data_IF_710552829854
#
_entry.id   IF_710552829854
#
_cell.length_a   1.000
_cell.length_b   1.000
_cell.length_c   1.000
_cell.angle_alpha   90.00
_cell.angle_beta   90.00
_cell.angle_gamma   90.00
#
_symmetry.space_group_name_H-M   'P 1'
#
loop_
_entity.id
_entity.type
_entity.pdbx_description
1 polymer ?
#
# COMPACT_ATOMS: atom_id res chain seq x y z
N UNK A 1 -24.28 -7.98 6.50
CA UNK A 1 -24.12 -7.87 5.28
C UNK A 1 -23.35 -6.42 4.82
N UNK A 2 -21.96 -7.28 4.90
CA UNK A 2 -20.90 -5.76 4.29
C UNK A 2 -21.26 -6.21 2.84
N UNK A 3 -21.58 -4.84 2.20
CA UNK A 3 -21.85 -4.90 0.95
C UNK A 3 -20.44 -3.86 0.29
N UNK A 4 -19.94 -4.28 -0.52
CA UNK A 4 -18.63 -3.26 -1.33
C UNK A 4 -18.55 -1.96 -1.40
N UNK A 5 -20.08 -1.69 -1.00
CA UNK A 5 -19.70 0.02 -0.76
C UNK A 5 -19.54 0.39 0.83
N UNK A 6 -19.60 -0.43 1.46
CA UNK A 6 -19.46 0.11 2.88
C UNK A 6 -17.89 0.05 3.51
N UNK A 7 -16.84 -0.67 2.24
CA UNK A 7 -15.73 -0.56 2.46
C UNK A 7 -14.69 0.56 2.59
N UNK A 8 -14.18 0.83 3.60
CA UNK A 8 -13.46 2.38 3.54
C UNK A 8 -11.74 1.45 3.51
N UNK A 9 -10.97 1.88 2.33
CA UNK A 9 -9.88 1.65 2.68
C UNK A 9 -8.68 2.55 3.72
N UNK A 10 -8.19 2.33 4.46
CA UNK A 10 -7.49 2.91 5.74
C UNK A 10 -6.53 3.72 5.03
N UNK A 11 -6.60 4.94 5.48
CA UNK A 11 -5.95 5.97 5.01
C UNK A 11 -4.41 5.69 5.50
N UNK A 12 -3.32 6.71 4.72
CA UNK A 12 -2.31 6.52 4.84
C UNK A 12 -1.63 7.88 5.17
N UNK A 13 -1.27 8.14 6.58
CA UNK A 13 -0.63 9.74 6.97
C UNK A 13 0.66 9.56 6.25
N UNK A 14 1.20 10.66 5.79
CA UNK A 14 2.38 11.43 5.26
C UNK A 14 2.71 12.29 5.89
N UNK A 15 3.46 12.06 7.34
CA UNK A 15 4.50 13.45 7.80
C UNK A 15 6.21 12.89 7.30
N UNK A 16 6.64 14.45 7.46
CA UNK A 16 7.63 14.45 6.58
C UNK A 16 8.07 16.89 7.78
N UNK A 17 8.80 16.82 7.23
CA UNK A 17 9.64 18.53 7.90
C UNK A 17 9.08 18.86 6.30
N UNK A 18 8.77 20.41 6.05
CA UNK A 18 8.34 21.29 4.96
C UNK A 18 9.56 20.99 4.54
N UNK A 19 10.75 21.39 4.81
CA UNK A 19 12.18 21.37 3.46
C UNK A 19 12.29 19.67 2.99
N UNK A 20 11.81 19.30 3.06
CA UNK A 20 12.27 17.51 2.47
C UNK A 20 11.06 17.28 1.68
N UNK A 21 9.98 18.53 1.39
CA UNK A 21 8.85 18.05 0.50
C UNK A 21 9.06 17.77 -0.94
N UNK A 22 9.73 18.16 -1.56
CA UNK A 22 10.94 18.32 -2.83
C UNK A 22 11.82 17.22 -3.28
N UNK A 23 12.26 16.89 -1.89
CA UNK A 23 13.54 16.35 -2.04
C UNK A 23 12.70 14.39 -1.49
N UNK A 24 12.02 14.17 -1.03
CA UNK A 24 11.52 13.34 -1.00
C UNK A 24 9.96 12.94 -0.49
N UNK A 25 9.14 13.16 0.12
CA UNK A 25 7.96 13.40 0.03
C UNK A 25 6.77 13.23 -1.08
N UNK A 26 7.36 14.23 -2.04
CA UNK A 26 7.01 14.20 -3.33
C UNK A 26 6.88 12.92 -4.32
N UNK A 27 8.47 11.86 -4.23
CA UNK A 27 8.79 10.75 -4.50
C UNK A 27 7.91 9.75 -4.18
N UNK A 28 7.58 9.95 -2.33
CA UNK A 28 7.02 8.96 -1.94
C UNK A 28 5.91 8.95 -2.41
N UNK A 29 4.77 9.76 -2.12
CA UNK A 29 3.69 10.75 -2.64
C UNK A 29 3.43 9.48 -4.26
N UNK A 30 4.00 10.26 -5.38
CA UNK A 30 4.00 9.71 -6.87
C UNK A 30 3.81 8.21 -6.60
N UNK A 31 4.97 7.10 -6.46
CA UNK A 31 4.82 5.87 -5.92
C UNK A 31 3.65 5.02 -5.18
N UNK A 32 3.19 6.02 -4.53
CA UNK A 32 1.85 5.68 -3.50
C UNK A 32 0.96 5.89 -4.52
N UNK A 33 0.68 7.16 -4.89
CA UNK A 33 -0.62 7.73 -5.82
C UNK A 33 -0.50 6.56 -7.19
N UNK A 34 0.75 5.65 -7.58
CA UNK A 34 0.69 4.53 -8.70
C UNK A 34 0.19 3.30 -8.61
N UNK A 35 0.35 3.73 -7.26
CA UNK A 35 -0.47 2.23 -6.76
C UNK A 35 -1.62 1.98 -5.94
N UNK A 36 -2.45 3.97 -6.30
CA UNK A 36 -3.61 4.11 -5.94
C UNK A 36 -4.05 3.61 -4.53
N UNK A 37 -2.70 4.20 -3.77
CA UNK A 37 -3.23 4.21 -1.97
C UNK A 37 -3.67 5.39 -2.07
N UNK A 38 -4.50 5.68 -0.73
CA UNK A 38 -5.03 6.17 -0.17
C UNK A 38 -4.18 6.98 0.83
N UNK A 39 -3.46 8.44 0.54
CA UNK A 39 -2.72 8.87 1.46
C UNK A 39 -3.37 10.26 1.46
N UNK A 40 -3.34 10.69 2.78
CA UNK A 40 -3.65 12.37 3.38
C UNK A 40 -1.90 12.94 3.15
N UNK A 41 -2.27 14.09 2.42
CA UNK A 41 -0.95 15.06 1.97
C UNK A 41 -1.18 15.85 2.43
N UNK A 42 -0.80 17.01 3.35
CA UNK A 42 -0.52 18.24 3.66
C UNK A 42 -0.86 19.43 2.59
N UNK A 43 -0.51 19.53 1.30
CA UNK A 43 -0.77 19.88 0.36
C UNK A 43 -1.80 19.62 -0.59
N UNK A 44 -2.42 18.84 -0.68
CA UNK A 44 -3.44 18.13 -1.14
C UNK A 44 -4.74 18.43 -0.45
N UNK A 45 -4.49 18.53 0.81
CA UNK A 45 -5.64 18.09 1.81
C UNK A 45 -6.11 19.60 2.70
N UNK A 46 -4.84 19.96 2.73
CA UNK A 46 -4.73 21.85 3.58
C UNK A 46 -5.27 22.88 3.06
N UNK A 47 -6.05 23.86 2.93
CA UNK A 47 -6.41 25.27 2.10
C UNK A 47 -5.67 26.16 3.66
N UNK A 48 -5.62 26.96 3.04
CA UNK A 48 -5.28 28.61 3.78
C UNK A 48 -6.69 29.04 4.22
N UNK A 49 -6.49 29.02 5.80
CA UNK A 49 -7.49 28.92 6.42
C UNK A 49 -8.37 28.02 7.49
N UNK A 50 -7.96 27.07 7.12
CA UNK A 50 -8.20 25.49 7.76
C UNK A 50 -8.16 25.48 8.93
N UNK A 51 -9.11 24.98 10.04
CA UNK A 51 -8.38 24.78 11.39
C UNK A 51 -7.59 23.27 11.64
N UNK A 52 -6.11 23.83 11.66
CA UNK A 52 -5.11 22.73 11.75
C UNK A 52 -5.84 21.44 12.72
N UNK A 53 -5.92 22.09 13.57
CA UNK A 53 -6.82 20.62 14.61
C UNK A 53 -7.71 19.66 13.94
N UNK A 54 -8.91 20.36 13.40
CA UNK A 54 -9.86 19.40 12.68
C UNK A 54 -8.87 18.64 11.71
N UNK A 55 -7.87 19.39 10.71
CA UNK A 55 -7.67 18.58 9.64
C UNK A 55 -6.80 18.40 9.49
N UNK A 56 -5.21 18.75 9.80
CA UNK A 56 -4.32 17.85 9.87
C UNK A 56 -4.45 16.99 11.13
N UNK A 57 -5.02 16.77 12.24
CA UNK A 57 -4.69 15.85 13.46
C UNK A 57 -6.38 14.97 13.45
N UNK A 58 -7.07 15.53 13.17
CA UNK A 58 -8.96 15.06 13.32
C UNK A 58 -8.83 14.25 12.04
N UNK A 59 -8.88 14.61 10.86
CA UNK A 59 -8.73 13.78 9.65
C UNK A 59 -7.54 12.76 8.59
N UNK A 60 -6.47 13.66 9.14
CA UNK A 60 -5.17 13.80 8.81
C UNK A 60 -4.89 12.35 9.96
N UNK A 61 -4.36 12.87 10.66
CA UNK A 61 -3.31 11.37 11.87
C UNK A 61 -4.59 10.63 12.30
N UNK A 62 -5.58 10.92 13.11
CA UNK A 62 -6.61 10.34 13.55
C UNK A 62 -7.37 9.79 12.81
N UNK A 63 -7.87 9.83 11.33
CA UNK A 63 -8.56 9.24 10.41
C UNK A 63 -7.75 8.07 9.99
N UNK A 64 -6.27 8.30 10.03
CA UNK A 64 -5.44 7.40 9.11
C UNK A 64 -5.03 6.31 10.30
N UNK A 65 -5.29 5.06 9.17
CA UNK A 65 -4.23 3.68 10.09
C UNK A 65 -3.32 3.59 9.94
N UNK A 66 -2.79 3.99 9.39
CA UNK A 66 -0.90 3.83 8.37
C UNK A 66 -0.57 5.36 8.76
N UNK A 67 0.83 5.58 9.16
CA UNK A 67 1.43 6.90 9.08
C UNK A 67 3.06 6.13 8.50
N UNK A 68 2.88 7.17 7.49
CA UNK A 68 4.55 7.38 7.10
C UNK A 68 5.68 8.55 7.69
N UNK A 69 6.27 8.13 7.74
CA UNK A 69 7.42 9.13 9.06
C UNK A 69 8.42 9.76 8.40
N UNK A 70 9.00 10.33 7.61
CA UNK A 70 10.09 10.75 7.12
C UNK A 70 10.86 11.22 8.36
N UNK A 71 12.13 10.65 8.41
CA UNK A 71 13.05 11.19 9.47
C UNK A 71 14.20 11.82 8.54
N UNK A 72 14.80 13.02 8.97
CA UNK A 72 16.07 13.51 8.08
C UNK A 72 16.82 14.38 8.90
N UNK A 73 17.60 15.29 8.78
CA UNK A 73 18.30 16.22 9.05
C UNK A 73 17.25 17.26 9.75
N UNK A 74 16.13 17.87 9.30
CA UNK A 74 15.33 18.87 9.30
C UNK A 74 14.23 18.38 10.08
N UNK A 75 14.02 17.03 10.68
CA UNK A 75 13.04 16.68 11.85
C UNK A 75 13.09 17.23 13.06
N UNK A 76 14.17 17.52 13.35
CA UNK A 76 14.36 18.34 14.39
C UNK A 76 13.60 19.49 15.10
N UNK A 77 13.83 20.38 13.70
CA UNK A 77 13.91 21.93 13.48
C UNK A 77 12.44 22.21 13.10
N UNK A 78 11.93 20.92 12.60
CA UNK A 78 10.16 21.21 12.51
C UNK A 78 9.18 21.25 13.34
N UNK A 79 8.79 22.20 14.04
CA UNK A 79 7.63 22.32 14.85
C UNK A 79 6.15 21.44 14.64
N UNK A 80 6.15 21.37 13.32
CA UNK A 80 4.52 21.13 13.10
C UNK A 80 5.09 19.33 13.17
N UNK A 81 5.65 19.10 12.40
CA UNK A 81 6.31 17.52 12.37
C UNK A 81 6.23 16.91 13.92
N UNK A 82 7.14 17.47 14.75
CA UNK A 82 7.21 17.05 15.95
C UNK A 82 5.66 16.53 16.96
N UNK A 83 5.11 17.84 16.93
CA UNK A 83 3.23 17.72 17.50
C UNK A 83 3.10 16.47 16.45
N UNK A 84 3.18 16.50 15.38
CA UNK A 84 2.57 15.04 14.45
C UNK A 84 3.09 13.86 15.04
N UNK A 85 4.75 13.37 15.12
CA UNK A 85 5.28 12.24 15.86
C UNK A 85 4.76 12.09 16.85
N UNK A 86 4.58 12.99 17.81
CA UNK A 86 4.07 12.74 19.27
C UNK A 86 2.96 12.86 19.49
N UNK A 87 1.73 12.41 18.40
CA UNK A 87 0.60 12.10 18.49
C UNK A 87 0.53 10.79 17.77
N UNK A 88 1.29 10.73 16.54
CA UNK A 88 1.49 8.95 16.24
C UNK A 88 1.89 8.32 17.01
N UNK A 89 3.16 8.30 17.94
CA UNK A 89 3.89 8.00 18.73
C UNK A 89 2.37 7.49 19.92
N UNK A 90 2.11 8.37 20.43
CA UNK A 90 0.43 7.88 21.50
C UNK A 90 -0.03 6.71 21.14
N UNK A 91 -0.50 6.85 19.56
CA UNK A 91 -1.47 6.21 18.58
C UNK A 91 -1.14 4.95 18.76
N UNK A 92 0.44 4.97 18.31
CA UNK A 92 0.96 3.59 17.85
C UNK A 92 1.14 3.09 19.26
N UNK A 93 1.73 3.03 20.47
CA UNK A 93 1.83 2.74 21.99
C UNK A 93 0.43 2.12 22.33
N UNK A 94 -1.13 2.43 21.82
CA UNK A 94 -2.41 2.27 21.76
C UNK A 94 -3.12 1.65 20.96
N UNK A 95 -1.75 0.92 19.95
CA UNK A 95 -1.77 0.08 18.81
C UNK A 95 -3.07 0.46 17.78
N UNK A 96 -3.25 1.54 17.98
CA UNK A 96 -4.61 2.74 16.61
C UNK A 96 -3.65 2.66 15.44
N UNK A 97 -2.67 2.62 15.54
CA UNK A 97 -1.79 3.09 13.81
C UNK A 97 -0.54 2.41 13.90
N UNK A 98 -0.51 2.00 12.56
CA UNK A 98 0.73 1.12 12.04
C UNK A 98 2.03 2.32 11.69
N UNK A 99 3.01 2.21 11.85
CA UNK A 99 4.22 2.86 11.18
C UNK A 99 5.29 2.59 10.26
N UNK A 100 5.70 3.21 9.61
CA UNK A 100 6.26 2.89 8.33
C UNK A 100 7.34 4.33 8.50
N UNK A 101 8.70 4.05 9.51
CA UNK A 101 9.69 4.97 9.26
C UNK A 101 10.84 5.10 8.32
N UNK A 102 10.93 6.34 7.83
CA UNK A 102 12.38 6.30 6.75
C UNK A 102 12.73 7.26 7.43
N UNK A 103 14.04 7.12 7.42
CA UNK A 103 15.67 8.21 7.89
C UNK A 103 16.10 8.15 6.05
N UNK A 104 15.84 9.54 5.96
CA UNK A 104 16.07 10.38 4.56
C UNK A 104 17.58 11.11 4.73
N UNK A 105 18.38 10.38 3.71
CA UNK A 105 19.95 11.43 4.27
C UNK A 105 20.57 10.89 5.42
N UNK A 106 19.91 10.18 6.24
CA UNK A 106 20.55 9.78 7.40
C UNK A 106 20.88 9.10 8.18
N UNK A 107 21.69 8.26 9.03
CA UNK A 107 21.54 6.82 9.41
C UNK A 107 21.04 6.67 10.78
N UNK A 108 20.85 5.62 11.22
CA UNK A 108 20.06 5.38 12.67
C UNK A 108 20.66 6.17 13.96
N UNK A 109 22.20 6.27 13.61
CA UNK A 109 23.25 6.82 14.61
C UNK A 109 22.82 8.38 14.82
N UNK A 110 22.80 8.97 13.74
CA UNK A 110 22.37 9.94 13.79
C UNK A 110 21.03 11.25 14.10
N UNK A 111 20.26 9.94 13.88
CA UNK A 111 18.58 9.91 14.65
C UNK A 111 18.71 10.68 16.37
N UNK A 112 18.20 11.85 16.52
CA UNK A 112 17.92 12.12 17.75
C UNK A 112 17.34 11.51 18.32
N UNK A 113 17.82 11.26 19.70
CA UNK A 113 17.32 10.11 20.64
C UNK A 113 16.00 10.00 21.49
N UNK A 114 15.02 11.27 21.00
CA UNK A 114 14.01 11.25 21.21
C UNK A 114 13.08 10.30 20.36
N UNK A 115 13.37 10.17 19.18
CA UNK A 115 12.89 9.33 17.42
C UNK A 115 13.50 8.10 17.97
N UNK A 116 14.83 7.45 18.88
CA UNK A 116 15.35 6.25 18.52
C UNK A 116 13.99 5.09 18.82
N UNK A 117 12.68 5.10 19.42
CA UNK A 117 12.02 4.38 19.38
C UNK A 117 11.70 3.70 18.31
N UNK A 118 12.01 3.99 16.56
CA UNK A 118 11.60 2.95 15.97
C UNK A 118 12.36 2.34 15.94
N UNK A 119 13.62 1.97 16.39
CA UNK A 119 14.21 0.55 16.57
C UNK A 119 13.70 -0.69 16.74
N UNK A 120 12.58 -0.41 17.07
CA UNK A 120 11.42 -1.56 17.83
C UNK A 120 10.95 -1.90 16.55
N UNK A 121 11.06 -0.57 15.15
CA UNK A 121 10.14 -1.12 14.41
C UNK A 121 11.16 -1.68 12.88
N UNK A 122 10.73 -1.91 11.83
CA UNK A 122 11.65 -2.19 10.76
C UNK A 122 10.95 -0.85 10.21
N UNK A 123 12.00 -0.14 10.01
CA UNK A 123 12.80 1.35 9.09
C UNK A 123 13.41 0.65 7.49
N UNK A 124 13.48 2.07 6.92
CA UNK A 124 14.25 1.78 5.66
C UNK A 124 14.97 3.32 5.89
N UNK A 125 16.20 3.03 5.12
CA UNK A 125 17.35 4.20 5.21
C UNK A 125 16.94 4.55 3.65
N UNK A 126 16.59 5.48 3.11
CA UNK A 126 16.81 6.10 1.37
C UNK A 126 17.88 7.16 1.38
N UNK A 127 17.85 7.67 0.30
CA UNK A 127 18.70 8.47 0.07
C UNK A 127 18.84 9.14 -1.42
N UNK A 128 19.00 10.36 -1.59
CA UNK A 128 18.94 10.77 -3.27
C UNK A 128 19.41 9.97 -4.16
N UNK A 129 20.03 9.08 -3.79
CA UNK A 129 21.07 8.28 -4.91
C UNK A 129 20.02 6.74 -4.82
N UNK A 130 19.54 6.02 -3.87
CA UNK A 130 18.58 5.01 -3.52
C UNK A 130 17.06 5.18 -4.19
N UNK A 131 17.14 6.28 -4.35
CA UNK A 131 15.19 6.98 -4.39
C UNK A 131 14.37 5.79 -3.75
N UNK A 132 13.38 6.23 -3.87
CA UNK A 132 11.86 5.69 -2.69
C UNK A 132 11.21 4.79 -2.97
N UNK A 133 11.24 4.27 -4.68
CA UNK A 133 10.05 3.19 -5.18
C UNK A 133 9.82 2.03 -4.74
N UNK A 134 11.24 1.58 -3.87
CA UNK A 134 11.41 -0.31 -3.48
C UNK A 134 11.03 0.22 -2.00
N UNK A 135 11.20 0.83 -1.72
CA UNK A 135 10.54 1.55 0.22
C UNK A 135 9.40 1.36 -0.24
N UNK A 136 8.33 1.94 -1.21
CA UNK A 136 6.65 2.23 -1.13
C UNK A 136 6.68 1.08 -1.48
N UNK A 137 6.88 -0.01 -2.59
CA UNK A 137 6.86 -1.34 -2.95
C UNK A 137 6.46 -1.69 -1.38
N UNK A 138 7.45 -1.86 -0.74
CA UNK A 138 7.77 -2.34 0.69
C UNK A 138 6.21 -2.48 1.75
N UNK A 139 6.09 -1.07 1.35
CA UNK A 139 4.80 -0.44 2.27
C UNK A 139 3.60 -1.04 1.59
N UNK A 140 3.49 -0.87 0.21
CA UNK A 140 2.46 -1.19 -0.27
C UNK A 140 1.95 -3.02 -0.30
N UNK A 141 2.88 -3.69 -0.37
CA UNK A 141 3.06 -4.60 0.10
C UNK A 141 2.78 -5.27 1.64
N UNK A 142 2.87 -5.01 2.96
CA UNK A 142 2.72 -5.10 4.05
C UNK A 142 1.29 -4.43 3.94
N UNK A 143 0.82 -2.75 3.20
CA UNK A 143 -0.88 -2.37 3.78
C UNK A 143 -1.88 -3.65 3.17
N UNK A 144 -1.44 -4.38 1.49
CA UNK A 144 -1.98 -5.23 0.95
C UNK A 144 -2.32 -6.25 1.85
N UNK A 145 -1.22 -6.78 2.45
CA UNK A 145 -0.99 -7.66 3.44
C UNK A 145 -2.00 -8.37 4.54
N UNK A 146 -2.05 -6.83 5.36
CA UNK A 146 -2.73 -6.76 6.58
C UNK A 146 -4.59 -6.28 6.02
N UNK A 147 -4.62 -5.98 4.99
CA UNK A 147 -6.05 -5.74 4.21
C UNK A 147 -6.40 -7.50 3.88
N UNK A 148 -5.33 -7.99 3.09
CA UNK A 148 -5.68 -9.65 3.28
C UNK A 148 -6.49 -10.32 4.42
N UNK A 149 -5.72 -10.03 5.14
CA UNK A 149 -5.59 -10.95 6.86
C UNK A 149 -7.40 -10.26 7.41
N UNK A 150 -8.08 -9.27 6.62
CA UNK A 150 -9.18 -8.90 7.01
C UNK A 150 -10.05 -8.98 6.06
N UNK A 151 -10.05 -9.49 4.77
CA UNK A 151 -10.38 -10.17 4.16
C UNK A 151 -10.94 -11.64 3.42
N UNK A 152 -9.22 -12.23 3.97
CA UNK A 152 -9.67 -13.36 3.25
C UNK A 152 -10.13 -14.53 3.96
N UNK A 153 -10.94 -15.33 3.51
CA UNK A 153 -11.36 -16.39 3.54
C UNK A 153 -10.64 -17.82 2.71
N UNK A 154 -10.29 -17.36 1.71
CA UNK A 154 -9.70 -18.28 0.68
C UNK A 154 -8.27 -17.42 0.37
N UNK A 155 -7.42 -18.78 0.05
CA UNK A 155 -5.88 -18.32 -0.26
C UNK A 155 -5.98 -18.41 -2.17
N UNK A 156 -5.44 -17.65 -2.86
CA UNK A 156 -5.16 -17.77 -3.76
C UNK A 156 -5.34 -19.10 -4.62
N UNK A 157 -4.20 -20.24 -4.09
CA UNK A 157 -4.21 -21.31 -4.23
C UNK A 157 -5.84 -22.58 -4.51
N UNK A 158 -6.48 -21.88 -3.79
CA UNK A 158 -7.78 -22.47 -3.33
C UNK A 158 -8.32 -22.03 -4.43
N UNK A 159 -8.86 -21.46 -5.41
CA UNK A 159 -9.41 -20.95 -6.70
C UNK A 159 -8.73 -21.76 -7.65
N UNK A 160 -7.95 -22.80 -7.65
CA UNK A 160 -7.83 -23.77 -8.62
C UNK A 160 -8.81 -25.05 -8.63
N UNK A 161 -9.18 -24.94 -7.12
CA UNK A 161 -10.06 -25.88 -7.24
C UNK A 161 -11.85 -25.57 -6.96
N UNK A 162 -12.06 -23.94 -6.89
CA UNK A 162 -13.18 -23.52 -6.77
C UNK A 162 -13.94 -23.15 -7.94
N UNK A 163 -15.20 -23.49 -8.23
CA UNK A 163 -16.00 -23.55 -9.87
C UNK A 163 -16.16 -21.46 -9.16
N UNK A 164 -15.53 -20.60 -9.36
CA UNK A 164 -16.20 -19.41 -9.39
C UNK A 164 -17.60 -19.48 -10.27
N UNK A 165 -18.57 -18.89 -9.72
CA UNK A 165 -19.96 -18.88 -10.34
C UNK A 165 -19.63 -17.53 -11.73
N UNK A 166 -18.53 -16.59 -11.40
CA UNK A 166 -18.27 -15.65 -12.30
C UNK A 166 -17.17 -15.74 -13.28
N UNK A 167 -16.79 -16.99 -13.35
CA UNK A 167 -15.94 -17.83 -14.36
C UNK A 167 -16.59 -19.32 -15.32
N UNK A 168 -17.98 -19.00 -15.74
CA UNK A 168 -18.52 -19.78 -16.04
C UNK A 168 -17.47 -21.34 -17.12
N UNK A 169 -16.55 -20.43 -17.85
CA UNK A 169 -15.33 -21.34 -18.77
C UNK A 169 -14.34 -21.90 -18.10
N UNK A 170 -13.96 -21.44 -16.77
CA UNK A 170 -13.25 -21.83 -16.01
C UNK A 170 -11.42 -21.58 -16.62
N UNK A 171 -11.78 -19.79 -17.23
CA UNK A 171 -10.62 -19.48 -17.46
C UNK A 171 -9.40 -19.25 -16.76
N UNK A 172 -10.12 -18.02 -15.35
CA UNK A 172 -9.14 -18.10 -13.92
C UNK A 172 -8.88 -19.23 -13.34
N UNK A 173 -9.48 -20.31 -13.45
CA UNK A 173 -8.87 -21.82 -12.80
C UNK A 173 -7.55 -22.31 -13.45
N UNK A 174 -7.64 -21.91 -15.13
CA UNK A 174 -6.27 -23.01 -15.87
C UNK A 174 -5.58 -21.55 -15.88
N UNK A 175 -5.94 -20.42 -15.56
CA UNK A 175 -4.71 -19.32 -15.68
C UNK A 175 -3.87 -19.50 -14.27
N UNK A 176 -4.62 -19.83 -13.46
CA UNK A 176 -4.02 -19.84 -12.22
C UNK A 176 -3.24 -21.45 -11.78
N UNK A 177 -3.76 -22.43 -12.51
CA UNK A 177 -2.75 -23.41 -12.48
C UNK A 177 -1.39 -23.29 -13.32
N UNK A 178 -1.31 -22.77 -14.58
CA UNK A 178 -0.24 -21.89 -15.18
C UNK A 178 0.58 -21.04 -14.46
N UNK A 179 -0.20 -20.39 -13.32
CA UNK A 179 0.39 -19.32 -12.69
C UNK A 179 1.74 -20.19 -11.52
N UNK A 180 0.90 -21.34 -10.93
CA UNK A 180 1.71 -22.44 -10.29
C UNK A 180 2.41 -22.91 -10.65
N UNK A 181 2.67 -23.55 -12.08
CA UNK A 181 3.63 -24.19 -13.14
C UNK A 181 4.92 -23.65 -13.15
N UNK A 182 4.71 -22.38 -13.53
CA UNK A 182 6.08 -21.23 -13.88
C UNK A 182 7.16 -21.06 -12.29
N UNK A 183 7.84 -21.33 -12.83
CA UNK A 183 9.23 -21.34 -12.04
C UNK A 183 9.22 -20.17 -10.71
N UNK A 184 9.47 -19.95 -10.20
CA UNK A 184 9.24 -19.16 -9.02
C UNK A 184 10.16 -18.16 -8.90
N UNK A 185 11.16 -17.91 -9.83
CA UNK A 185 12.16 -16.82 -10.41
C UNK A 185 11.67 -16.40 -11.32
N UNK A 186 11.13 -16.68 -12.39
CA UNK A 186 10.21 -16.44 -13.30
C UNK A 186 9.05 -14.95 -13.38
N UNK A 187 9.54 -13.73 -12.74
CA UNK A 187 8.74 -13.10 -11.60
C UNK A 187 7.57 -12.33 -12.68
N UNK A 188 8.07 -11.57 -13.81
CA UNK A 188 7.76 -11.20 -14.81
C UNK A 188 6.52 -12.46 -15.81
N UNK A 189 6.78 -13.14 -15.97
CA UNK A 189 5.97 -14.56 -16.47
C UNK A 189 4.77 -14.29 -15.47
N UNK A 190 4.67 -14.65 -14.69
CA UNK A 190 4.28 -14.88 -13.14
C UNK A 190 2.91 -13.54 -13.07
N UNK A 191 3.84 -12.42 -12.95
CA UNK A 191 3.01 -11.22 -13.23
C UNK A 191 1.95 -11.21 -14.28
N UNK A 192 2.66 -11.63 -15.37
CA UNK A 192 1.51 -11.74 -16.79
C UNK A 192 0.48 -12.74 -16.66
N UNK A 193 0.74 -13.35 -15.87
CA UNK A 193 -0.67 -14.49 -15.81
C UNK A 193 -1.79 -13.59 -14.52
N UNK A 194 -1.06 -13.32 -13.37
CA UNK A 194 -2.07 -12.45 -12.90
C UNK A 194 -2.75 -11.80 -13.47
N UNK A 195 -2.28 -10.93 -14.47
CA UNK A 195 -2.61 -9.48 -15.06
C UNK A 195 -3.47 -10.08 -15.78
N UNK A 196 -3.38 -11.18 -16.55
CA UNK A 196 -4.57 -11.79 -17.44
C UNK A 196 -5.65 -12.34 -16.34
N UNK A 197 -5.40 -13.13 -15.31
CA UNK A 197 -6.51 -13.05 -14.42
C UNK A 197 -7.38 -11.89 -14.01
N UNK A 198 -6.99 -10.54 -13.72
CA UNK A 198 -7.10 -9.11 -13.51
C UNK A 198 -8.11 -9.01 -14.55
N UNK A 199 -7.42 -9.22 -16.17
CA UNK A 199 -8.20 -8.63 -17.02
C UNK A 199 -9.81 -9.44 -17.31
N UNK A 200 -9.92 -10.73 -16.76
CA UNK A 200 -11.12 -11.53 -16.61
C UNK A 200 -11.94 -10.76 -15.52
N UNK A 201 -11.63 -10.62 -13.77
CA UNK A 201 -12.13 -9.54 -13.36
C UNK A 201 -12.96 -8.63 -14.15
N UNK A 202 -11.91 -7.76 -14.66
CA UNK A 202 -12.07 -6.16 -15.38
C UNK A 202 -13.59 -6.66 -16.45
N UNK A 203 -13.59 -7.33 -16.50
CA UNK A 203 -15.00 -7.44 -17.73
C UNK A 203 -16.41 -7.90 -16.54
N UNK A 204 -15.93 -8.36 -15.46
CA UNK A 204 -16.99 -8.44 -14.37
C UNK A 204 -17.64 -7.03 -14.19
N UNK A 205 -19.21 -6.82 -13.92
CA UNK A 205 -19.94 -5.44 -13.69
C UNK A 205 -19.72 -5.11 -12.17
N UNK A 206 -18.85 -5.63 -11.38
CA UNK A 206 -18.75 -5.37 -9.80
C UNK A 206 -17.65 -3.81 -9.73
N UNK A 207 -17.96 -3.49 -8.50
CA UNK A 207 -17.22 -2.40 -8.24
C UNK A 207 -16.14 -2.91 -7.69
N UNK A 208 -15.33 -1.92 -8.15
CA UNK A 208 -13.34 -2.21 -8.14
C UNK A 208 -12.42 -1.17 -7.41
N UNK A 209 -12.36 -0.92 -6.21
CA UNK A 209 -12.01 0.43 -5.70
C UNK A 209 -10.43 0.22 -6.22
N UNK A 210 -10.06 1.73 -6.62
CA UNK A 210 -8.76 2.30 -6.66
C UNK A 210 -7.71 1.36 -6.59
N UNK A 211 -7.49 1.47 -4.96
CA UNK A 211 -6.13 0.55 -4.40
C UNK A 211 -6.07 -0.80 -4.39
N UNK A 212 -7.94 -1.62 -5.06
CA UNK A 212 -7.37 -2.97 -5.73
C UNK A 212 -7.22 -3.13 -7.56
N UNK A 213 -7.14 -2.15 -8.31
CA UNK A 213 -6.85 -2.24 -9.51
C UNK A 213 -5.56 -1.47 -10.01
N UNK A 214 -5.24 -0.51 -9.51
CA UNK A 214 -4.28 0.22 -9.83
C UNK A 214 -2.71 -0.50 -9.32
N UNK A 215 -2.50 -1.64 -8.58
CA UNK A 215 -1.61 -1.89 -8.20
C UNK A 215 -1.12 -2.77 -8.97
N UNK A 216 -2.10 -3.91 -9.91
CA UNK A 216 -1.58 -4.77 -10.76
C UNK A 216 -1.22 -4.07 -11.77
N UNK A 217 -2.22 -3.26 -12.08
CA UNK A 217 -2.22 -2.15 -13.35
C UNK A 217 -0.80 -1.09 -13.99
N UNK A 218 0.00 -0.98 -12.71
CA UNK A 218 1.04 -0.23 -12.66
C UNK A 218 2.07 -1.05 -13.00
N UNK A 219 2.15 -2.33 -11.52
CA UNK A 219 3.31 -3.30 -12.02
C UNK A 219 3.24 -3.96 -13.57
N UNK A 220 2.60 -4.40 -13.84
CA UNK A 220 1.83 -4.55 -15.49
C UNK A 220 2.32 -3.26 -16.44
N UNK A 221 2.54 -2.78 -15.97
CA UNK A 221 2.83 -1.12 -16.60
C UNK A 221 4.77 -1.41 -17.02
N UNK A 222 5.01 -1.80 -15.66
CA UNK A 222 6.82 -1.34 -15.85
C UNK A 222 7.39 -3.24 -16.68
N UNK A 223 6.63 -3.93 -17.01
CA UNK A 223 7.34 -5.15 -17.39
C UNK A 223 7.11 -4.33 -19.15
N UNK A 224 6.27 -4.06 -19.50
CA UNK A 224 6.02 -3.31 -21.02
C UNK A 224 7.08 -2.02 -21.27
N UNK A 225 7.98 -1.85 -20.37
CA UNK A 225 8.90 -1.04 -19.53
C UNK A 225 10.38 -1.71 -19.93
N UNK A 226 10.37 -2.99 -19.83
CA UNK A 226 11.65 -3.95 -19.87
C UNK A 226 12.18 -3.81 -18.64
N UNK A 227 11.47 -3.24 -17.27
CA UNK A 227 11.76 -3.18 -16.01
C UNK A 227 11.07 -4.84 -15.17
N UNK A 228 12.41 -4.99 -14.84
CA UNK A 228 12.36 -6.52 -14.02
C UNK A 228 11.77 -6.13 -12.49
N UNK A 229 10.62 -6.71 -12.02
CA UNK A 229 9.94 -7.30 -10.80
C UNK A 229 10.41 -7.71 -9.84
N UNK A 230 10.77 -7.07 -8.87
CA UNK A 230 10.85 -7.99 -6.94
C UNK A 230 9.98 -8.77 -7.11
N UNK A 231 10.55 -9.82 -6.02
CA UNK A 231 9.52 -10.86 -4.83
C UNK A 231 8.50 -9.97 -4.15
N UNK A 232 8.74 -8.77 -3.57
CA UNK A 232 7.99 -8.08 -2.96
C UNK A 232 6.39 -7.77 -4.12
N UNK A 233 7.19 -6.76 -5.42
CA UNK A 233 6.32 -6.43 -5.85
C UNK A 233 5.07 -7.78 -6.89
N UNK A 234 5.92 -8.73 -6.58
CA UNK A 234 5.07 -10.18 -7.07
C UNK A 234 3.84 -10.16 -6.01
N UNK A 235 4.49 -10.14 -5.12
CA UNK A 235 3.18 -10.65 -3.57
C UNK A 235 2.22 -9.35 -3.84
N UNK A 236 2.83 -8.23 -4.35
CA UNK A 236 1.44 -7.37 -4.12
C UNK A 236 0.45 -7.57 -4.97
N UNK A 237 1.20 -8.51 -6.01
CA UNK A 237 0.62 -8.65 -7.22
C UNK A 237 -1.02 -9.78 -7.09
N UNK A 238 0.06 -11.02 -6.18
CA UNK A 238 -0.69 -11.77 -5.54
C UNK A 238 -1.66 -11.57 -4.34
N UNK A 239 -1.01 -10.53 -3.88
CA UNK A 239 -2.21 -10.53 -2.55
C UNK A 239 -3.51 -9.57 -3.08
N UNK A 240 -3.54 -8.71 -3.99
CA UNK A 240 -4.26 -8.04 -4.73
C UNK A 240 -5.39 -8.74 -5.34
N UNK A 241 -4.69 -10.06 -6.09
CA UNK A 241 -6.23 -10.77 -7.05
C UNK A 241 -6.57 -11.55 -6.18
N UNK A 242 -5.53 -11.74 -4.90
CA UNK A 242 -6.78 -12.92 -3.78
C UNK A 242 -7.77 -12.20 -3.26
N UNK A 243 -7.49 -10.92 -3.15
CA UNK A 243 -8.49 -10.02 -2.38
C UNK A 243 -9.98 -10.09 -3.31
N UNK A 244 -9.34 -9.28 -4.88
CA UNK A 244 -10.05 -9.32 -5.63
C UNK A 244 -11.31 -10.34 -5.85
N UNK A 245 -10.28 -11.94 -5.90
CA UNK A 245 -11.09 -13.07 -6.25
C UNK A 245 -11.79 -13.02 -4.79
N UNK A 246 -12.32 -13.34 -3.83
CA UNK A 246 -12.82 -13.51 -2.38
C UNK A 246 -13.90 -12.48 -2.38
N UNK A 247 -13.19 -11.22 -3.06
CA UNK A 247 -14.50 -10.12 -2.92
C UNK A 247 -15.59 -10.98 -3.90
N UNK A 248 -15.12 -10.86 -4.93
CA UNK A 248 -16.18 -12.26 -5.99
C UNK A 248 -16.96 -13.28 -5.89
N UNK A 249 -16.22 -14.04 -5.21
CA UNK A 249 -16.51 -14.72 -4.68
C UNK A 249 -17.85 -14.65 -3.66
N UNK A 250 -17.38 -13.92 -3.14
CA UNK A 250 -18.65 -13.39 -1.80
C UNK A 250 -19.48 -12.97 -2.40
N UNK A 251 -19.42 -12.17 -3.21
CA UNK A 251 -20.78 -11.43 -4.01
C UNK A 251 -21.63 -12.42 -4.60
N UNK A 252 -20.96 -13.11 -5.51
CA UNK A 252 -21.80 -14.03 -6.38
C UNK A 252 -22.21 -15.34 -5.36
N UNK A 253 -21.79 -15.60 -4.09
CA UNK A 253 -22.55 -16.33 -3.26
C UNK A 253 -24.07 -15.87 -2.34
N UNK A 254 -23.87 -14.78 -2.12
CA UNK A 254 -24.90 -14.03 -1.65
C UNK A 254 -26.12 -13.75 -2.73
N UNK A 255 -25.73 -14.09 -3.80
CA UNK A 255 -27.31 -13.91 -4.98
C UNK A 255 -27.66 -15.14 -4.93
#
# INVERSE_FOLDING_TARGET
LITMTDFQFPQIFLGFAAKDRYTVAESLLYHLENYGMPVWYDRHDLIIGDNRQNENFEKGIIGSKYAILVFSENTEDCFCLNEEIDVIYNRLREGKINIFPILYNITFEELPQKYRWIKKLIYREITDKTGSAITVSSIVCRYLKDMSTSFLHKDLCDFIDINLKSDKNGYIKELLKQYYAIDHHNLNSRLTILYSVYLFIKVSAIYRPVVLTKPIEWLFSLTKLDLKIDFKELRIAENNITILLNVIDDYYTQQ
#
